data_IF_490145941625
#
_entry.id   IF_490145941625
#
_cell.length_a   1.000
_cell.length_b   1.000
_cell.length_c   1.000
_cell.angle_alpha   90.00
_cell.angle_beta   90.00
_cell.angle_gamma   90.00
#
_symmetry.space_group_name_H-M   'P 1'
#
loop_
_entity.id
_entity.type
_entity.pdbx_description
1 polymer ?
#
# COMPACT_ATOMS: atom_id res chain seq x y z
N UNK A 1 7.13 16.15 10.17
CA UNK A 1 6.59 14.95 9.59
C UNK A 1 7.30 14.41 8.43
N UNK A 2 7.67 13.36 8.00
CA UNK A 2 8.87 13.13 7.06
C UNK A 2 7.80 12.40 5.97
N UNK A 3 8.39 12.16 4.54
CA UNK A 3 7.52 11.51 3.73
C UNK A 3 8.77 11.14 2.89
N UNK A 4 8.71 10.34 2.05
CA UNK A 4 9.07 9.32 1.19
C UNK A 4 8.27 8.84 -0.06
N UNK A 5 8.84 9.34 -1.49
CA UNK A 5 8.32 9.03 -2.47
C UNK A 5 9.17 7.73 -3.29
N UNK A 6 8.76 6.82 -3.32
CA UNK A 6 9.40 5.92 -4.51
C UNK A 6 8.39 5.32 -5.73
N UNK A 7 9.23 4.95 -6.71
CA UNK A 7 8.45 4.63 -7.86
C UNK A 7 9.27 3.45 -8.60
N UNK A 8 8.48 2.55 -9.37
CA UNK A 8 8.64 1.36 -9.81
C UNK A 8 8.20 1.10 -11.40
N UNK A 9 8.93 0.61 -12.57
CA UNK A 9 8.27 0.32 -13.64
C UNK A 9 7.81 -1.44 -13.59
N UNK A 10 6.97 -1.74 -13.26
CA UNK A 10 6.20 -3.54 -13.86
C UNK A 10 5.31 -3.49 -14.85
N UNK A 11 6.10 -4.37 -15.40
CA UNK A 11 5.87 -5.21 -16.33
C UNK A 11 4.23 -5.85 -16.50
N UNK A 12 3.17 -5.42 -16.24
CA UNK A 12 2.02 -6.12 -16.43
C UNK A 12 1.42 -4.56 -16.92
N UNK A 13 -0.19 -4.73 -17.33
CA UNK A 13 -1.07 -4.02 -17.66
C UNK A 13 -1.46 -3.54 -16.27
N UNK A 14 -1.95 -1.89 -16.47
CA UNK A 14 -2.67 -1.44 -15.20
C UNK A 14 -3.46 -1.99 -14.55
N UNK A 15 -4.63 -2.70 -14.99
CA UNK A 15 -5.83 -3.28 -14.68
C UNK A 15 -5.01 -4.15 -13.63
N UNK A 16 -4.15 -5.27 -14.28
CA UNK A 16 -3.55 -6.35 -13.01
C UNK A 16 -2.51 -5.60 -12.09
N UNK A 17 -1.97 -4.59 -12.64
CA UNK A 17 -1.48 -4.06 -11.65
C UNK A 17 -2.52 -3.23 -10.21
N UNK A 18 -3.16 -2.93 -10.46
CA UNK A 18 -4.18 -2.13 -9.62
C UNK A 18 -5.22 -2.87 -8.83
N UNK A 19 -5.62 -3.96 -9.87
CA UNK A 19 -6.26 -5.14 -9.31
C UNK A 19 -5.67 -5.79 -8.32
N UNK A 20 -3.93 -5.95 -8.04
CA UNK A 20 -3.38 -6.95 -7.04
C UNK A 20 -3.39 -5.67 -5.81
N UNK A 21 -3.51 -4.51 -6.09
CA UNK A 21 -3.20 -3.52 -5.11
C UNK A 21 -4.26 -3.78 -4.32
N UNK A 22 -5.42 -3.82 -4.54
CA UNK A 22 -7.09 -4.17 -3.90
C UNK A 22 -6.78 -4.86 -3.35
N UNK A 23 -6.35 -6.09 -3.29
CA UNK A 23 -6.03 -7.41 -2.21
C UNK A 23 -4.99 -7.12 -1.11
N UNK A 24 -5.75 -6.02 -0.25
CA UNK A 24 -5.28 -5.92 0.96
C UNK A 24 -4.45 -7.03 1.60
N UNK A 25 -4.92 -7.98 1.71
CA UNK A 25 -4.78 -9.63 2.82
C UNK A 25 -3.91 -10.16 2.03
N UNK A 26 -3.01 -9.69 0.57
CA UNK A 26 -1.95 -10.36 0.32
C UNK A 26 -0.94 -9.38 0.30
N UNK A 27 -1.00 -7.92 1.01
CA UNK A 27 0.10 -7.29 1.20
C UNK A 27 1.54 -8.35 2.64
N UNK A 28 1.39 -9.00 2.59
CA UNK A 28 2.33 -10.16 3.35
C UNK A 28 3.02 -10.34 2.55
N UNK A 29 2.90 -10.97 1.29
CA UNK A 29 3.35 -11.68 0.46
C UNK A 29 4.85 -10.60 0.08
N UNK A 30 4.87 -9.43 -0.08
CA UNK A 30 5.95 -8.43 -0.65
C UNK A 30 6.16 -7.51 0.14
N UNK A 31 5.44 -7.15 1.73
CA UNK A 31 5.57 -6.06 2.36
C UNK A 31 6.55 -6.95 3.44
N UNK A 32 7.77 -6.60 3.74
CA UNK A 32 8.10 -7.50 4.74
C UNK A 32 7.74 -7.42 6.18
N UNK A 33 7.56 -6.02 6.37
CA UNK A 33 7.55 -5.88 7.99
C UNK A 33 5.78 -6.15 8.22
N UNK A 34 5.42 -6.62 7.51
CA UNK A 34 3.46 -6.44 6.99
C UNK A 34 3.68 -7.56 7.93
N UNK A 35 3.02 -8.59 8.57
CA UNK A 35 2.33 -9.67 8.95
C UNK A 35 1.00 -10.15 8.72
N UNK A 36 -0.03 -9.48 8.62
CA UNK A 36 -1.36 -9.41 8.10
C UNK A 36 -2.24 -8.12 8.24
N UNK A 37 -2.75 -8.03 6.97
CA UNK A 37 -3.90 -7.32 7.07
C UNK A 37 -5.31 -7.99 6.57
N UNK A 38 -6.18 -7.21 7.24
CA UNK A 38 -7.42 -7.88 7.04
C UNK A 38 -8.18 -6.79 6.92
N UNK A 39 -9.58 -6.81 5.61
CA UNK A 39 -10.24 -5.35 5.10
C UNK A 39 -11.59 -6.22 5.88
N UNK A 40 -11.99 -4.65 6.94
CA UNK A 40 -13.05 -5.24 7.75
C UNK A 40 -14.54 -4.81 7.03
N UNK A 41 -14.17 -3.66 6.19
CA UNK A 41 -15.07 -3.07 4.86
C UNK A 41 -14.53 -2.36 3.81
N UNK A 42 -15.41 -2.06 2.79
CA UNK A 42 -15.02 -1.42 1.64
C UNK A 42 -14.18 -0.03 2.14
N UNK A 43 -13.86 0.40 3.21
CA UNK A 43 -13.28 1.29 3.62
C UNK A 43 -12.07 1.11 4.54
N UNK A 44 -11.96 0.43 5.17
CA UNK A 44 -11.57 0.04 6.56
C UNK A 44 -10.58 -1.29 6.73
N UNK A 45 -9.59 -1.38 7.15
CA UNK A 45 -8.70 -1.70 7.32
C UNK A 45 -8.12 -2.27 8.64
N UNK A 46 -7.47 -3.44 8.95
CA UNK A 46 -6.92 -3.90 10.18
C UNK A 46 -5.35 -3.96 9.66
N UNK A 47 -4.27 -3.40 10.02
CA UNK A 47 -2.98 -4.46 10.31
C UNK A 47 -2.05 -4.57 11.29
N UNK A 48 -1.42 -5.81 10.64
CA UNK A 48 -0.74 -6.41 11.96
C UNK A 48 0.78 -6.41 11.41
N UNK A 49 1.95 -5.75 12.02
CA UNK A 49 3.08 -5.57 11.62
C UNK A 49 4.14 -6.17 12.63
N UNK A 50 5.32 -6.68 12.32
CA UNK A 50 6.64 -7.12 13.21
C UNK A 50 7.37 -6.48 13.44
N UNK A 51 7.52 -5.51 14.07
CA UNK A 51 9.17 -4.68 13.85
C UNK A 51 10.25 -4.65 15.17
N UNK A 52 11.19 -5.33 14.58
CA UNK A 52 12.61 -5.39 15.70
C UNK A 52 11.72 -7.10 16.84
N UNK A 53 11.18 -7.88 16.37
CA UNK A 53 10.74 -8.58 17.16
C UNK A 53 9.14 -8.64 18.25
N UNK A 54 8.90 -7.25 17.92
CA UNK A 54 7.35 -6.49 18.55
C UNK A 54 6.71 -6.20 17.75
N UNK A 55 5.22 -6.60 18.05
CA UNK A 55 3.81 -6.57 17.31
C UNK A 55 3.42 -5.46 17.70
N UNK A 56 2.83 -4.58 16.25
CA UNK A 56 1.95 -4.01 16.33
C UNK A 56 0.97 -3.81 15.55
N UNK A 57 -0.35 -3.09 15.82
CA UNK A 57 -1.68 -3.58 15.22
C UNK A 57 -2.36 -1.92 15.53
N UNK A 58 -3.13 -1.84 13.99
CA UNK A 58 -4.06 -0.25 13.92
C UNK A 58 -4.77 -0.51 13.35
N UNK A 59 -5.70 0.13 13.24
CA UNK A 59 -7.01 0.05 12.39
C UNK A 59 -6.52 1.37 11.47
N UNK A 60 -7.05 1.75 9.93
CA UNK A 60 -6.82 2.53 8.74
C UNK A 60 -8.09 2.40 8.34
N UNK A 61 -8.15 3.84 7.47
CA UNK A 61 -9.19 4.23 6.43
C UNK A 61 -8.65 4.64 4.96
N UNK A 62 -9.83 3.68 4.11
CA UNK A 62 -8.94 4.31 2.69
C UNK A 62 -9.61 5.42 2.47
N UNK A 63 -9.20 6.52 2.20
CA UNK A 63 -9.31 8.06 1.76
C UNK A 63 -9.70 8.12 0.51
N UNK A 64 -9.36 7.32 -0.67
CA UNK A 64 -9.78 7.63 -1.82
C UNK A 64 -9.11 6.29 -2.60
N UNK A 65 -10.03 6.05 -3.36
CA UNK A 65 -9.98 5.15 -4.85
C UNK A 65 -10.39 5.20 -5.53
N UNK A 66 -9.42 5.02 -7.05
CA UNK A 66 -10.23 5.26 -7.73
C UNK A 66 -9.73 4.34 -8.90
N UNK A 67 -10.08 3.25 -9.92
CA UNK A 67 -9.72 2.43 -10.89
C UNK A 67 -8.46 2.71 -11.50
N UNK A 68 -7.78 2.02 -11.21
CA UNK A 68 -6.22 2.32 -12.41
C UNK A 68 -5.58 3.41 -12.05
N UNK A 69 -5.89 3.93 -11.20
CA UNK A 69 -5.59 5.35 -10.75
C UNK A 69 -4.97 5.45 -8.99
N UNK A 70 -5.64 5.71 -8.32
CA UNK A 70 -4.96 5.83 -6.61
C UNK A 70 -6.11 4.85 -6.25
N UNK A 71 -5.06 4.52 -4.67
CA UNK A 71 -5.11 3.86 -3.97
C UNK A 71 -4.48 4.52 -2.91
N UNK A 72 -5.56 5.89 -1.67
CA UNK A 72 -4.79 6.45 -0.53
C UNK A 72 -5.53 6.34 0.62
N UNK A 73 -4.47 6.33 1.78
CA UNK A 73 -5.50 5.37 3.34
C UNK A 73 -4.05 5.89 4.27
N UNK A 74 -4.95 6.25 5.55
CA UNK A 74 -4.50 6.90 6.32
C UNK A 74 -4.91 5.97 7.86
N UNK A 75 -3.94 6.10 8.71
CA UNK A 75 -4.25 5.90 10.00
C UNK A 75 -4.93 6.13 11.22
N UNK A 76 -5.78 5.36 11.62
CA UNK A 76 -7.01 5.87 12.47
C UNK A 76 -6.90 6.12 13.90
N UNK A 77 -5.73 5.24 14.34
CA UNK A 77 -5.71 5.14 16.11
C UNK A 77 -4.33 4.47 16.09
N UNK A 78 -3.51 5.59 17.11
CA UNK A 78 -2.54 4.90 17.80
C UNK A 78 -1.17 5.04 16.86
N UNK A 79 -1.34 5.59 15.72
CA UNK A 79 0.05 4.94 14.98
C UNK A 79 -0.18 5.76 13.85
N UNK A 80 0.61 7.49 13.21
CA UNK A 80 0.25 7.98 12.44
C UNK A 80 1.13 7.53 11.07
N UNK A 81 0.41 7.53 10.43
CA UNK A 81 1.09 7.04 8.66
C UNK A 81 -0.08 7.78 8.20
N UNK A 82 0.18 7.61 7.24
CA UNK A 82 -0.47 8.11 5.37
C UNK A 82 -0.31 7.50 4.31
N UNK A 83 -0.76 7.82 3.46
CA UNK A 83 0.03 7.52 1.86
C UNK A 83 -0.81 6.90 0.75
N UNK A 84 -0.70 7.24 -0.17
CA UNK A 84 -1.10 6.59 -1.51
C UNK A 84 -0.35 6.18 -2.70
N UNK A 85 -1.02 5.38 -3.58
CA UNK A 85 -0.34 4.47 -4.29
C UNK A 85 -0.39 5.01 -5.79
N UNK A 86 0.04 5.81 -6.62
CA UNK A 86 -0.58 5.98 -7.43
C UNK A 86 -0.20 5.27 -8.82
N UNK A 87 -0.91 5.09 -10.16
CA UNK A 87 -0.53 4.12 -11.08
C UNK A 87 -1.05 4.85 -12.56
N UNK A 88 0.38 4.67 -13.34
CA UNK A 88 0.07 5.52 -14.50
C UNK A 88 0.64 4.20 -15.29
N UNK A 89 -0.25 4.30 -16.98
CA UNK A 89 -0.20 3.65 -17.90
C UNK A 89 0.94 4.05 -18.49
N UNK A 90 2.21 3.43 -18.82
CA UNK A 90 3.20 3.77 -19.56
C UNK A 90 3.12 3.15 -20.76
N UNK A 91 2.54 1.90 -21.10
CA UNK A 91 1.88 1.05 -22.27
C UNK A 91 0.93 0.17 -22.07
N UNK A 92 0.68 -0.79 -22.72
CA UNK A 92 -0.34 -1.29 -22.53
C UNK A 92 0.03 -2.87 -21.67
N UNK A 93 1.22 -3.12 -21.65
CA UNK A 93 1.92 -4.06 -20.67
C UNK A 93 3.05 -3.67 -19.86
N UNK A 94 2.97 -2.10 -19.37
CA UNK A 94 4.03 -1.86 -18.36
C UNK A 94 2.98 -0.68 -17.62
N UNK A 95 3.40 -0.50 -16.47
CA UNK A 95 2.64 0.56 -15.74
C UNK A 95 3.82 1.33 -14.54
N UNK A 96 4.05 2.61 -14.10
CA UNK A 96 4.56 3.14 -13.47
C UNK A 96 3.95 2.98 -11.93
N UNK A 97 4.20 2.12 -10.78
CA UNK A 97 3.52 2.55 -9.51
C UNK A 97 4.66 3.44 -8.70
N UNK A 98 3.73 4.32 -8.51
CA UNK A 98 4.82 5.27 -7.44
C UNK A 98 4.18 5.44 -6.03
N UNK A 99 4.55 4.97 -5.29
CA UNK A 99 4.30 5.15 -3.42
C UNK A 99 4.67 6.54 -2.87
N UNK A 100 3.67 7.24 -2.73
CA UNK A 100 4.02 7.99 -1.54
C UNK A 100 3.54 7.59 0.16
N UNK A 101 4.53 8.10 0.84
CA UNK A 101 3.91 8.07 2.47
C UNK A 101 4.31 8.80 3.15
N UNK A 102 3.88 9.05 4.03
CA UNK A 102 4.06 10.43 4.91
C UNK A 102 4.02 9.65 6.76
N UNK A 103 4.73 10.15 7.41
CA UNK A 103 4.53 9.54 8.63
C UNK A 103 5.25 10.67 9.78
N UNK A 104 4.84 10.60 11.21
CA UNK A 104 5.24 11.49 12.46
C UNK A 104 6.92 10.93 12.38
N UNK A 105 7.38 11.89 12.53
CA UNK A 105 9.12 11.80 13.45
C UNK A 105 9.33 11.80 14.56
N UNK A 106 8.51 11.73 15.33
CA UNK A 106 8.43 12.30 16.97
C UNK A 106 8.37 10.95 18.04
N UNK A 107 9.45 10.46 18.21
CA UNK A 107 9.38 9.66 19.48
C UNK A 107 9.35 7.93 18.65
N UNK A 108 8.32 7.22 19.17
CA UNK A 108 8.37 5.89 18.63
C UNK A 108 7.75 5.82 17.64
N UNK A 109 6.85 6.86 16.80
CA UNK A 109 6.10 6.76 15.66
C UNK A 109 6.82 6.99 14.47
N UNK A 110 8.36 7.94 14.76
CA UNK A 110 9.46 8.12 13.71
C UNK A 110 10.15 6.56 13.52
N UNK A 111 10.02 5.45 14.64
CA UNK A 111 10.69 4.51 14.28
C UNK A 111 9.77 3.67 14.16
N UNK A 112 8.29 3.38 14.30
CA UNK A 112 7.43 2.92 13.79
C UNK A 112 7.58 2.94 12.40
N UNK A 113 7.13 4.21 12.34
CA UNK A 113 7.03 5.13 10.36
C UNK A 113 7.99 3.96 9.46
N UNK A 114 9.42 4.55 10.00
CA UNK A 114 10.34 3.90 9.53
C UNK A 114 10.39 2.57 8.99
N UNK A 115 9.67 1.91 9.99
CA UNK A 115 10.11 0.45 9.66
C UNK A 115 8.82 -0.29 9.07
N UNK A 116 7.77 0.52 8.70
CA UNK A 116 6.59 0.55 8.15
C UNK A 116 6.95 0.61 7.09
N UNK A 117 7.34 0.90 6.35
CA UNK A 117 7.61 1.10 5.10
C UNK A 117 7.67 2.74 4.46
N UNK A 118 8.15 4.20 5.60
CA UNK A 118 8.11 4.79 5.57
C UNK A 118 9.56 5.52 5.45
N UNK A 119 10.54 4.58 5.25
CA UNK A 119 11.72 4.89 5.35
C UNK A 119 11.90 4.00 3.38
N UNK A 120 12.69 4.87 2.77
CA UNK A 120 12.96 4.89 1.08
C UNK A 120 13.50 3.48 0.64
N UNK A 121 14.20 3.23 1.72
CA UNK A 121 15.04 1.35 1.25
C UNK A 121 13.58 0.53 1.83
N UNK A 122 13.01 0.32 2.61
CA UNK A 122 11.86 -0.26 2.92
C UNK A 122 10.83 -0.31 1.72
N UNK A 123 10.46 0.83 1.37
CA UNK A 123 9.56 1.23 0.12
C UNK A 123 9.70 0.45 -1.30
N UNK A 124 11.52 1.39 -0.79
CA UNK A 124 11.76 0.93 -2.83
C UNK A 124 11.80 -1.01 -2.78
N UNK A 125 12.46 -1.64 -1.76
CA UNK A 125 12.26 -3.15 -1.41
C UNK A 125 10.99 -3.53 -1.63
N UNK A 126 9.80 -2.99 -0.97
CA UNK A 126 8.55 -4.01 -1.25
C UNK A 126 8.01 -3.43 -2.84
N UNK A 127 8.33 -2.54 -3.23
CA UNK A 127 7.63 -2.20 -4.39
C UNK A 127 8.61 -3.37 -5.32
N UNK A 128 9.97 -3.68 -5.17
CA UNK A 128 10.85 -4.74 -5.78
C UNK A 128 10.25 -5.95 -5.56
N UNK A 129 9.86 -6.23 -4.77
CA UNK A 129 8.93 -7.52 -4.27
C UNK A 129 7.65 -7.75 -4.95
N UNK A 130 7.13 -6.56 -4.84
CA UNK A 130 5.94 -6.46 -5.40
C UNK A 130 5.93 -6.79 -7.23
N UNK A 131 6.94 -6.21 -7.61
CA UNK A 131 7.20 -6.31 -9.25
C UNK A 131 7.29 -7.70 -9.57
N UNK A 132 8.38 -8.47 -8.73
CA UNK A 132 8.46 -9.50 -8.67
C UNK A 132 7.11 -10.77 -8.42
N UNK A 133 6.82 -10.48 -7.94
CA UNK A 133 5.37 -11.47 -7.44
C UNK A 133 4.42 -11.31 -8.46
N UNK A 134 4.05 -9.95 -8.85
CA UNK A 134 2.95 -10.10 -9.93
C UNK A 134 3.14 -10.05 -11.27
N UNK A 135 4.67 -10.29 -11.52
CA UNK A 135 5.69 -10.22 -13.25
C UNK A 135 6.07 -11.94 -13.12
N UNK A 136 6.11 -12.61 -12.02
CA UNK A 136 5.90 -13.85 -12.08
C UNK A 136 4.74 -14.71 -11.82
N UNK A 137 3.61 -14.10 -11.72
CA UNK A 137 2.55 -14.91 -11.74
C UNK A 137 1.63 -14.38 -13.01
N UNK A 138 1.85 -13.15 -13.32
CA UNK A 138 1.43 -12.95 -15.06
C UNK A 138 0.05 -12.55 -15.05
N UNK A 139 -0.27 -12.91 -13.94
CA UNK A 139 -1.93 -12.04 -13.25
C UNK A 139 -2.36 -11.65 -11.71
N UNK A 140 -3.58 -11.29 -11.53
CA UNK A 140 -3.70 -10.71 -9.99
C UNK A 140 -4.54 -11.75 -9.45
N UNK A 141 -4.48 -11.82 -7.95
CA UNK A 141 -5.45 -12.59 -7.17
C UNK A 141 -6.47 -12.33 -7.04
N UNK A 142 -7.21 -11.18 -7.85
CA UNK A 142 -8.25 -10.77 -7.75
C UNK A 142 -8.50 -9.42 -8.06
N UNK A 143 -9.36 -8.73 -7.57
CA UNK A 143 -9.49 -6.98 -7.97
C UNK A 143 -11.05 -6.62 -6.85
N UNK A 144 -10.79 -5.33 -7.16
CA UNK A 144 -11.72 -4.50 -6.81
C UNK A 144 -11.95 -3.57 -7.09
N UNK A 145 -13.25 -3.11 -7.74
CA UNK A 145 -12.79 -1.82 -8.65
C UNK A 145 -13.81 -0.92 -8.61
N UNK A 146 -14.63 -0.75 -7.26
CA UNK A 146 -15.51 0.20 -6.46
C UNK A 146 -14.33 1.53 -6.74
N UNK A 147 -15.46 2.84 -6.11
CA UNK A 147 -14.69 3.68 -6.16
C UNK A 147 -15.11 4.63 -4.62
N UNK A 148 -14.07 5.26 -4.06
CA UNK A 148 -13.75 5.43 -2.84
C UNK A 148 -13.42 7.37 -3.04
N UNK A 149 -14.26 8.07 -2.26
CA UNK A 149 -13.93 9.69 -1.84
C UNK A 149 -14.16 9.92 -0.67
N UNK A 150 -12.77 10.55 0.17
CA UNK A 150 -13.44 11.28 1.21
C UNK A 150 -14.11 10.02 2.30
N UNK A 151 -13.55 8.72 2.26
CA UNK A 151 -13.74 8.11 3.01
C UNK A 151 -14.80 6.98 2.84
N UNK A 152 -16.02 7.32 1.94
CA UNK A 152 -17.12 7.05 1.49
C UNK A 152 -17.10 6.47 0.23
N UNK A 153 -17.44 4.98 0.55
CA UNK A 153 -17.30 4.70 -0.87
C UNK A 153 -18.75 5.51 -2.21
N UNK A 154 -18.85 5.57 -3.22
CA UNK A 154 -19.07 6.16 -4.10
C UNK A 154 -19.82 5.40 -5.27
N UNK A 155 -19.66 4.14 -5.43
CA UNK A 155 -19.88 3.52 -6.37
C UNK A 155 -19.59 2.15 -6.01
#
# INVERSE_FOLDING_TARGET
>A
MASVTESITVECPISTVYNQWTQFEEFPRFMEAVEAVSQTDDTHLHWIAEIGGKRYEWDAEITEQRPDEVVSWRALDGQYNSGRVLFEKIDQARTKVTVEMEHETEGMMETLGSALGSDSRQVKGDLGRFKEFIESRGAETGGWRGEVNAGERVR
#
